data_IF_128416432324
#
_entry.id   IF_128416432324
#
_cell.length_a   1.000
_cell.length_b   1.000
_cell.length_c   1.000
_cell.angle_alpha   90.00
_cell.angle_beta   90.00
_cell.angle_gamma   90.00
#
_symmetry.space_group_name_H-M   'P 1'
#
loop_
_entity.id
_entity.type
_entity.pdbx_description
1 polymer ?
#
# COMPACT_ATOMS: atom_id res chain seq x y z
N UNK A 1 -12.44 -6.97 4.25
CA UNK A 1 -13.24 -6.02 4.30
C UNK A 1 -12.37 -4.76 5.24
N UNK A 2 -12.09 -3.68 4.29
CA UNK A 2 -11.82 -2.53 5.01
C UNK A 2 -11.80 -2.62 6.38
N UNK A 3 -11.24 -2.77 7.61
CA UNK A 3 -11.51 -2.12 8.98
C UNK A 3 -11.00 -0.87 8.97
N UNK A 4 -11.55 0.21 8.28
CA UNK A 4 -11.77 1.60 8.71
C UNK A 4 -11.47 2.08 9.76
N UNK A 5 -12.08 1.18 10.92
CA UNK A 5 -11.73 1.82 12.29
C UNK A 5 -10.23 1.65 12.79
N UNK A 6 -9.41 0.57 12.48
CA UNK A 6 -8.17 0.28 12.65
C UNK A 6 -7.02 1.28 12.27
N UNK A 7 -7.49 1.36 10.97
CA UNK A 7 -6.93 2.43 10.41
C UNK A 7 -6.97 3.76 10.19
N UNK A 8 -7.72 4.45 10.87
CA UNK A 8 -8.29 5.63 11.89
C UNK A 8 -7.66 5.80 12.85
N UNK A 9 -7.38 4.75 13.67
CA UNK A 9 -6.70 4.37 14.78
C UNK A 9 -5.27 4.66 14.68
N UNK A 10 -4.26 3.86 13.66
CA UNK A 10 -3.12 4.03 13.31
C UNK A 10 -2.56 5.55 12.73
N UNK A 11 -3.58 6.25 11.83
CA UNK A 11 -3.21 7.37 11.35
C UNK A 11 -3.41 8.35 12.36
N UNK A 12 -4.29 7.85 13.19
CA UNK A 12 -4.51 9.04 14.37
C UNK A 12 -2.99 9.14 15.55
N UNK A 13 -2.31 7.60 15.43
CA UNK A 13 -1.17 7.67 16.16
C UNK A 13 -0.10 8.36 15.74
N UNK A 14 0.03 8.24 14.35
CA UNK A 14 1.10 8.97 13.71
C UNK A 14 1.11 10.55 13.89
N UNK A 15 -0.39 11.57 13.59
CA UNK A 15 -0.76 12.45 13.26
C UNK A 15 -0.69 12.87 15.31
N UNK A 16 -0.49 12.26 16.59
CA UNK A 16 -0.62 12.46 17.52
C UNK A 16 1.51 12.78 17.91
N UNK A 17 2.14 11.88 16.73
CA UNK A 17 3.19 12.40 16.71
C UNK A 17 3.96 14.31 16.67
N UNK A 18 3.01 14.41 15.48
CA UNK A 18 3.02 15.87 14.63
C UNK A 18 2.18 16.75 15.69
N UNK A 19 1.49 16.47 17.18
CA UNK A 19 0.19 17.74 17.89
C UNK A 19 -0.73 17.43 17.60
N UNK A 20 -1.72 16.40 16.57
CA UNK A 20 -2.71 16.46 16.62
C UNK A 20 -3.16 15.43 17.65
N UNK A 21 -4.40 15.79 18.35
CA UNK A 21 -4.91 15.28 19.00
C UNK A 21 -5.88 14.24 19.07
N UNK A 22 -6.96 15.07 18.02
CA UNK A 22 -8.10 14.49 17.44
C UNK A 22 -8.22 14.73 16.25
N UNK A 23 -9.04 13.69 15.58
CA UNK A 23 -9.78 13.84 14.42
C UNK A 23 -10.81 13.12 14.16
N UNK A 24 -12.05 14.17 13.69
CA UNK A 24 -13.39 13.66 13.71
C UNK A 24 -13.49 13.23 11.97
N UNK A 25 -14.76 12.39 11.94
CA UNK A 25 -15.26 11.79 10.62
C UNK A 25 -16.30 12.01 10.13
N UNK A 26 -16.89 12.08 9.09
CA UNK A 26 -18.28 11.42 8.99
C UNK A 26 -18.72 10.41 8.53
N UNK A 27 -19.99 9.63 8.66
CA UNK A 27 -20.03 8.07 8.06
C UNK A 27 -19.58 7.60 6.73
N UNK A 28 -18.79 8.41 5.77
CA UNK A 28 -18.29 7.85 4.74
C UNK A 28 -16.32 7.77 4.65
N UNK A 29 -16.37 8.67 6.10
CA UNK A 29 -14.72 8.69 6.14
C UNK A 29 -13.74 10.08 6.05
N UNK A 30 -14.99 10.88 5.45
CA UNK A 30 -14.18 12.58 5.20
C UNK A 30 -13.84 12.67 7.03
N UNK A 31 -12.65 13.68 6.43
CA UNK A 31 -12.56 14.14 7.40
C UNK A 31 -13.47 15.79 7.78
N UNK A 32 -14.04 15.89 9.09
CA UNK A 32 -14.61 16.92 9.44
C UNK A 32 -14.54 17.80 10.32
N UNK A 33 -13.25 17.62 11.22
CA UNK A 33 -12.59 18.45 12.02
C UNK A 33 -11.80 17.61 12.94
N UNK A 34 -10.74 18.82 13.37
CA UNK A 34 -9.51 18.09 13.94
C UNK A 34 -9.05 19.03 15.13
N UNK A 35 -8.52 18.66 16.34
CA UNK A 35 -7.95 19.06 17.32
C UNK A 35 -6.72 18.99 17.38
N UNK A 36 -5.86 20.21 17.37
CA UNK A 36 -4.46 20.00 17.35
C UNK A 36 -3.83 20.64 19.07
N UNK A 37 -3.05 20.55 19.31
CA UNK A 37 -2.08 21.11 19.79
C UNK A 37 -1.57 23.04 19.55
N UNK A 38 -1.39 24.10 20.66
CA UNK A 38 -0.83 25.23 20.08
C UNK A 38 0.17 25.18 19.53
N UNK A 39 1.07 24.59 19.07
CA UNK A 39 2.31 23.98 18.36
C UNK A 39 2.22 23.69 17.19
N UNK A 40 0.81 22.74 17.00
CA UNK A 40 1.58 21.94 15.62
C UNK A 40 1.08 22.96 14.58
N UNK A 41 2.39 22.55 13.88
CA UNK A 41 2.73 23.74 12.51
C UNK A 41 1.90 22.58 10.89
N UNK A 42 0.98 21.39 11.46
CA UNK A 42 0.23 21.00 10.55
C UNK A 42 -1.09 21.36 10.27
N UNK A 43 -1.54 22.17 9.40
CA UNK A 43 -2.84 22.41 8.78
C UNK A 43 -3.86 21.22 8.73
N UNK A 44 -5.05 21.46 8.41
CA UNK A 44 -6.15 20.84 7.73
C UNK A 44 -6.19 20.17 6.74
N UNK A 45 -5.37 21.02 5.72
CA UNK A 45 -5.34 20.44 4.34
C UNK A 45 -4.19 19.81 4.29
N UNK A 46 -3.33 19.79 4.65
CA UNK A 46 -2.02 18.72 5.04
C UNK A 46 -2.12 17.30 5.58
N UNK A 47 -3.11 17.35 6.42
CA UNK A 47 -3.73 16.28 7.23
C UNK A 47 -4.66 15.88 6.13
N UNK A 48 -5.88 16.55 5.78
CA UNK A 48 -6.41 15.76 4.58
C UNK A 48 -6.08 15.14 3.33
N UNK A 49 -4.74 15.50 3.07
CA UNK A 49 -3.75 15.06 1.54
C UNK A 49 -3.54 13.88 2.20
N UNK A 50 -2.94 13.46 3.41
CA UNK A 50 -2.26 12.34 3.88
C UNK A 50 -3.10 11.38 4.23
N UNK A 51 -4.34 11.73 4.45
CA UNK A 51 -5.47 10.65 4.43
C UNK A 51 -5.94 10.06 3.35
N UNK A 52 -5.53 11.08 2.34
CA UNK A 52 -6.31 10.86 0.53
C UNK A 52 -4.98 9.86 0.13
N UNK A 53 -3.93 10.00 0.74
CA UNK A 53 -2.65 9.72 0.10
C UNK A 53 -2.62 8.21 0.68
N UNK A 54 -2.98 8.30 2.15
CA UNK A 54 -3.20 6.56 2.37
C UNK A 54 -4.02 5.84 1.68
N UNK A 55 -5.46 6.40 1.56
CA UNK A 55 -6.39 5.85 1.17
C UNK A 55 -6.17 5.38 -0.34
N UNK A 56 -5.14 6.06 -1.09
CA UNK A 56 -4.90 6.09 -2.10
C UNK A 56 -3.75 4.73 -2.25
N UNK A 57 -2.78 4.49 -1.27
CA UNK A 57 -1.67 3.72 -1.22
C UNK A 57 -2.25 2.32 -0.82
N UNK A 58 -3.51 2.54 0.01
CA UNK A 58 -4.44 0.90 0.50
C UNK A 58 -5.07 0.55 -0.52
N UNK A 59 -5.89 1.52 -1.81
CA UNK A 59 -6.27 0.77 -2.50
C UNK A 59 -5.92 0.21 -3.44
N UNK A 60 -4.47 0.82 -3.64
CA UNK A 60 -3.66 0.39 -4.81
C UNK A 60 -3.03 -0.87 -4.66
N UNK A 61 -2.83 -1.08 -3.23
CA UNK A 61 -2.31 -2.53 -2.74
C UNK A 61 -0.31 -2.07 -2.35
N UNK A 62 -0.37 -0.75 -2.05
CA UNK A 62 1.40 -0.34 -2.04
C UNK A 62 1.72 -0.92 -0.68
N UNK A 63 0.72 -1.02 0.10
CA UNK A 63 0.94 -1.13 2.02
C UNK A 63 0.02 -2.39 1.91
N UNK A 64 1.14 -3.32 2.63
CA UNK A 64 0.33 -4.60 3.44
C UNK A 64 0.66 -4.80 4.83
N UNK A 65 -0.84 -4.68 5.39
CA UNK A 65 -0.59 -4.92 6.81
C UNK A 65 -0.85 -6.42 7.72
N UNK A 66 -0.56 -6.24 9.14
CA UNK A 66 -1.26 -7.52 9.83
C UNK A 66 -2.21 -8.13 9.57
N UNK A 67 -3.38 -6.89 9.74
CA UNK A 67 -4.76 -7.41 9.50
C UNK A 67 -5.07 -8.10 7.89
N UNK A 68 -3.76 -7.29 7.08
CA UNK A 68 -4.27 -8.13 5.57
C UNK A 68 -4.22 -9.37 5.53
N UNK A 69 -3.29 -10.18 6.26
CA UNK A 69 -2.43 -11.40 6.55
C UNK A 69 -3.33 -12.44 7.14
N UNK A 70 -4.18 -11.66 8.55
CA UNK A 70 -5.08 -12.26 9.29
C UNK A 70 -6.26 -12.55 8.01
N UNK A 71 -6.65 -11.28 7.74
CA UNK A 71 -7.83 -11.57 6.35
C UNK A 71 -7.51 -12.86 5.43
N UNK A 72 -6.41 -12.63 5.28
CA UNK A 72 -5.71 -14.33 4.06
C UNK A 72 -5.89 -15.12 5.08
N UNK A 73 -5.39 -15.69 5.96
CA UNK A 73 -5.27 -16.71 6.89
C UNK A 73 -6.82 -17.19 7.49
N UNK A 74 -7.74 -16.10 7.60
CA UNK A 74 -8.94 -16.28 7.91
C UNK A 74 -9.63 -16.96 6.19
N UNK A 75 -9.83 -16.43 5.62
CA UNK A 75 -9.92 -17.02 4.42
C UNK A 75 -9.35 -18.10 3.80
N UNK A 76 -10.14 -19.05 3.61
CA UNK A 76 -9.68 -20.47 2.79
C UNK A 76 -9.82 -19.95 1.35
N UNK A 77 -8.31 -20.62 0.59
CA UNK A 77 -8.23 -20.64 -0.87
C UNK A 77 -6.93 -19.88 -1.35
N UNK A 78 -7.00 -19.30 -1.99
CA UNK A 78 -5.75 -18.43 -3.07
C UNK A 78 -5.69 -17.38 -2.18
N UNK A 79 -6.08 -16.73 -1.47
CA UNK A 79 -6.14 -15.08 -0.76
C UNK A 79 -4.30 -14.85 0.04
N UNK A 80 -3.89 -15.51 0.09
CA UNK A 80 -2.17 -15.90 0.90
C UNK A 80 -1.97 -15.97 -0.63
N UNK A 81 -2.17 -16.49 -1.64
CA UNK A 81 -1.23 -16.49 -2.85
C UNK A 81 -1.60 -15.53 -3.09
N UNK A 82 -2.37 -15.01 -3.37
CA UNK A 82 -2.21 -13.37 -4.16
C UNK A 82 -1.71 -12.34 -3.46
N UNK A 83 -1.54 -12.48 -2.08
CA UNK A 83 -0.57 -11.24 -1.62
C UNK A 83 0.72 -12.44 -2.06
N UNK A 84 1.31 -13.43 -2.11
CA UNK A 84 2.81 -13.73 -2.16
C UNK A 84 2.37 -13.11 -3.46
N UNK A 85 2.18 -13.35 -4.84
CA UNK A 85 2.13 -12.84 -5.87
C UNK A 85 2.18 -11.35 -6.04
N UNK A 86 1.60 -10.74 -4.96
CA UNK A 86 1.53 -9.75 -5.44
C UNK A 86 2.94 -8.99 -4.89
N UNK A 87 3.17 -9.11 -3.98
CA UNK A 87 4.79 -9.11 -3.39
C UNK A 87 5.80 -8.99 -3.88
N UNK A 88 5.53 -10.65 -4.84
CA UNK A 88 6.68 -10.97 -5.81
C UNK A 88 6.98 -9.92 -6.71
N UNK A 89 5.53 -9.73 -7.10
CA UNK A 89 5.61 -8.72 -8.52
C UNK A 89 5.97 -7.21 -8.27
N UNK A 90 5.90 -7.02 -7.12
CA UNK A 90 6.12 -5.08 -6.54
C UNK A 90 7.60 -5.42 -6.45
N UNK A 91 8.69 -6.14 -5.59
CA UNK A 91 9.88 -6.46 -5.61
C UNK A 91 10.55 -6.63 -7.27
N UNK A 92 9.91 -7.69 -7.97
CA UNK A 92 10.73 -7.42 -9.25
C UNK A 92 10.32 -5.90 -9.87
N UNK A 93 9.44 -5.27 -10.30
CA UNK A 93 9.24 -3.95 -10.51
C UNK A 93 10.27 -3.42 -9.94
N UNK A 94 10.48 -3.02 -8.46
CA UNK A 94 11.15 -1.89 -8.02
C UNK A 94 12.45 -2.50 -8.47
N UNK A 95 13.00 -3.82 -8.28
CA UNK A 95 14.32 -4.70 -8.79
C UNK A 95 14.95 -3.81 -10.11
N UNK A 96 13.91 -4.18 -10.85
CA UNK A 96 14.23 -3.94 -12.38
C UNK A 96 14.23 -1.71 -12.59
N UNK A 97 13.49 -1.24 -11.75
CA UNK A 97 13.68 0.40 -11.80
C UNK A 97 14.93 0.57 -11.30
N UNK A 98 15.49 -0.33 -10.05
CA UNK A 98 17.37 0.44 -9.36
C UNK A 98 17.92 -0.43 -10.37
N UNK A 99 17.49 -1.43 -11.18
CA UNK A 99 19.03 -2.19 -12.35
C UNK A 99 18.78 -1.02 -13.27
N UNK A 100 17.97 -0.39 -13.51
CA UNK A 100 17.43 0.34 -14.62
C UNK A 100 17.30 -0.56 -16.02
N UNK A 101 16.52 -1.37 -15.81
CA UNK A 101 16.07 -2.35 -17.13
C UNK A 101 17.10 -3.26 -16.91
N UNK A 102 17.82 -3.95 -16.16
CA UNK A 102 18.58 -4.56 -16.10
C UNK A 102 18.19 -6.04 -15.44
N UNK A 103 17.47 -7.22 -16.07
CA UNK A 103 16.53 -8.20 -15.24
C UNK A 103 18.31 -9.29 -15.08
N UNK A 104 19.19 -9.42 -15.36
CA UNK A 104 20.38 -10.21 -14.95
C UNK A 104 20.37 -9.51 -13.37
N UNK A 105 20.25 -8.29 -13.51
CA UNK A 105 21.32 -7.05 -12.17
C UNK A 105 19.83 -7.45 -10.98
N UNK A 106 18.76 -7.27 -11.80
CA UNK A 106 17.93 -7.26 -10.91
C UNK A 106 17.28 -8.55 -10.17
N UNK A 107 17.40 -9.81 -10.77
CA UNK A 107 17.76 -10.84 -10.09
C UNK A 107 18.59 -11.39 -8.97
N UNK A 108 19.71 -11.11 -9.11
CA UNK A 108 21.09 -11.08 -8.39
C UNK A 108 20.38 -10.29 -7.18
N UNK A 109 19.56 -9.32 -7.64
CA UNK A 109 19.38 -8.10 -6.22
C UNK A 109 18.58 -8.87 -5.25
N UNK A 110 17.67 -9.64 -5.80
CA UNK A 110 16.38 -9.98 -4.95
C UNK A 110 16.85 -11.31 -5.20
N UNK A 111 17.58 -11.81 -5.13
CA UNK A 111 18.20 -13.43 -5.27
C UNK A 111 16.88 -14.41 -5.54
N UNK A 112 16.66 -14.56 -6.91
CA UNK A 112 16.11 -15.08 -7.55
C UNK A 112 16.59 -15.66 -8.75
N UNK A 113 16.50 -16.19 -9.83
CA UNK A 113 16.98 -16.65 -11.32
C UNK A 113 16.32 -16.19 -11.72
N UNK A 114 17.14 -15.48 -12.77
CA UNK A 114 16.79 -14.93 -13.87
C UNK A 114 15.72 -14.96 -15.07
N UNK A 115 15.39 -16.73 -15.19
CA UNK A 115 14.22 -17.46 -15.62
C UNK A 115 12.95 -17.25 -15.19
N UNK A 116 13.02 -16.82 -13.93
CA UNK A 116 11.92 -16.90 -12.84
C UNK A 116 11.74 -15.44 -13.17
N UNK A 117 12.23 -14.34 -12.77
CA UNK A 117 12.42 -13.08 -13.09
C UNK A 117 11.81 -12.56 -14.31
N UNK A 118 12.34 -13.19 -15.37
CA UNK A 118 11.59 -12.97 -16.97
C UNK A 118 9.98 -13.88 -17.02
N UNK A 119 10.16 -14.75 -16.56
CA UNK A 119 8.10 -15.36 -16.52
C UNK A 119 7.46 -14.07 -15.90
N UNK A 120 8.11 -13.71 -14.88
CA UNK A 120 7.07 -12.78 -13.91
C UNK A 120 7.08 -11.14 -14.25
N UNK A 121 7.99 -10.48 -15.24
CA UNK A 121 8.18 -9.63 -16.08
C UNK A 121 6.96 -10.13 -17.31
N UNK A 122 6.76 -11.22 -17.81
CA UNK A 122 6.49 -11.17 -18.70
C UNK A 122 4.58 -11.19 -18.06
N UNK A 123 4.00 -12.38 -16.98
CA UNK A 123 2.97 -12.35 -16.70
C UNK A 123 2.27 -10.87 -16.38
N UNK A 124 2.80 -10.21 -15.94
CA UNK A 124 2.57 -8.39 -15.14
C UNK A 124 2.45 -7.91 -16.92
N UNK A 125 3.29 -7.66 -17.59
CA UNK A 125 3.59 -7.16 -18.85
C UNK A 125 1.88 -7.38 -20.00
N UNK A 126 1.05 -9.18 -19.63
CA UNK A 126 0.15 -9.62 -20.61
C UNK A 126 -1.02 -8.73 -19.43
N UNK A 127 -0.79 -8.96 -18.46
CA UNK A 127 -2.29 -8.30 -17.29
C UNK A 127 -2.40 -6.91 -17.25
N UNK A 128 -0.94 -5.92 -17.44
CA UNK A 128 -1.58 -4.22 -17.57
C UNK A 128 -2.12 -4.16 -19.03
N UNK A 129 -1.56 -5.03 -20.05
CA UNK A 129 -2.43 -4.91 -21.15
C UNK A 129 -3.50 -5.20 -20.96
N UNK A 130 -3.86 -6.21 -21.02
CA UNK A 130 -5.50 -6.51 -20.31
C UNK A 130 -6.49 -5.52 -19.78
N UNK A 131 -5.69 -4.91 -18.65
CA UNK A 131 -6.57 -4.16 -17.74
C UNK A 131 -6.76 -2.38 -18.46
N UNK A 132 -6.18 -1.81 -19.76
CA UNK A 132 -6.08 -1.21 -20.34
C UNK A 132 -7.05 -1.29 -21.15
N UNK A 133 -7.33 -2.64 -21.85
CA UNK A 133 -7.78 -2.68 -22.87
C UNK A 133 -9.77 -2.72 -22.68
N UNK A 134 -9.74 -3.13 -21.34
CA UNK A 134 -11.24 -2.87 -20.56
C UNK A 134 -12.00 -1.74 -20.30
#
# INVERSE_FOLDING_TARGET
>A
MLNIKAEKQEFLHHLRSLGVVAITWDGHGTITGIQREAYCGIGYHEIEIMWKTWQVARQSGIVLMESDIDSAVSEPGTATRKILDHIENVLVQKALVYSKGNQSQAALKIGMSRTKLQRLVKRNHSKHSMENAA
#
